data_IF_910692130721
#
_entry.id   IF_910692130721
#
_cell.length_a   1.000
_cell.length_b   1.000
_cell.length_c   1.000
_cell.angle_alpha   90.00
_cell.angle_beta   90.00
_cell.angle_gamma   90.00
#
_symmetry.space_group_name_H-M   'P 1'
#
loop_
_entity.id
_entity.type
_entity.pdbx_description
1 polymer ?
#
# COMPACT_ATOMS: atom_id res chain seq x y z
N UNK A 1 43.42 -6.69 5.15
CA UNK A 1 42.89 -5.84 4.55
C UNK A 1 41.63 -5.64 4.96
N UNK A 2 40.94 -4.75 6.16
CA UNK A 2 40.10 -4.22 6.52
C UNK A 2 39.34 -2.74 5.97
N UNK A 3 38.05 -3.53 4.77
CA UNK A 3 37.32 -2.24 4.82
C UNK A 3 36.71 -1.65 5.45
N UNK A 4 37.12 -0.25 5.18
CA UNK A 4 36.36 0.59 6.34
C UNK A 4 35.40 1.39 5.25
N UNK A 5 34.06 1.22 5.96
CA UNK A 5 32.59 1.36 5.82
C UNK A 5 32.69 2.43 5.85
N UNK A 6 32.70 3.19 5.00
CA UNK A 6 32.36 4.99 4.99
C UNK A 6 30.92 5.93 5.64
N UNK A 7 30.92 6.56 6.71
CA UNK A 7 30.10 6.68 7.57
C UNK A 7 28.70 7.17 6.33
N UNK A 8 27.70 6.52 6.24
CA UNK A 8 26.07 7.11 5.78
C UNK A 8 26.73 8.82 5.97
N UNK A 9 26.21 9.55 4.90
CA UNK A 9 25.83 11.09 5.29
C UNK A 9 24.85 11.25 6.48
N UNK A 10 25.48 12.14 7.34
CA UNK A 10 24.91 12.96 8.78
C UNK A 10 23.58 13.99 8.15
N UNK A 11 22.51 12.99 7.74
CA UNK A 11 20.83 13.66 8.18
C UNK A 11 21.25 15.13 8.78
N UNK A 12 20.92 16.03 7.82
CA UNK A 12 21.13 17.08 8.38
C UNK A 12 19.81 17.87 10.03
N UNK A 13 19.66 18.44 10.11
CA UNK A 13 18.86 18.53 11.23
C UNK A 13 17.64 19.14 10.62
N UNK A 14 16.41 18.44 10.36
CA UNK A 14 15.40 18.42 9.81
C UNK A 14 14.87 20.06 10.48
N UNK A 15 14.93 20.94 8.98
CA UNK A 15 15.00 22.27 9.80
C UNK A 15 14.00 22.99 9.88
N UNK A 16 13.97 24.16 11.06
CA UNK A 16 12.82 24.53 12.17
C UNK A 16 11.88 25.30 10.96
N UNK A 17 11.16 24.61 9.95
CA UNK A 17 10.19 25.41 9.29
C UNK A 17 9.18 23.93 8.89
N UNK A 18 8.02 24.08 8.96
CA UNK A 18 6.74 23.54 8.22
C UNK A 18 7.21 22.59 6.95
N UNK A 19 6.93 22.01 6.57
CA UNK A 19 6.39 21.63 5.50
C UNK A 19 5.79 21.77 4.17
N UNK A 20 6.43 22.22 2.81
CA UNK A 20 5.70 23.51 1.95
C UNK A 20 4.31 22.95 1.77
N UNK A 21 3.79 21.94 1.52
CA UNK A 21 2.72 21.27 1.40
C UNK A 21 2.09 21.24 2.30
N UNK A 22 2.24 21.39 3.81
CA UNK A 22 1.01 21.11 4.90
C UNK A 22 -0.04 21.93 4.79
N UNK A 23 0.16 23.20 4.83
CA UNK A 23 -0.93 23.99 4.24
C UNK A 23 -2.19 23.95 3.67
N UNK A 24 -1.54 23.00 2.22
CA UNK A 24 -2.07 22.69 1.48
C UNK A 24 -3.03 21.01 1.62
N UNK A 25 -2.09 20.42 2.07
CA UNK A 25 -2.68 18.57 2.72
C UNK A 25 -3.66 19.24 4.01
N UNK A 26 -3.75 20.08 5.04
CA UNK A 26 -4.52 20.23 5.77
C UNK A 26 -5.53 21.23 5.40
N UNK A 27 -5.67 21.97 4.53
CA UNK A 27 -7.03 22.55 3.72
C UNK A 27 -7.50 21.58 2.53
N UNK A 28 -7.38 20.26 2.74
CA UNK A 28 -7.83 19.60 1.41
C UNK A 28 -7.23 20.24 -0.12
N UNK A 29 -6.17 20.91 -0.31
CA UNK A 29 -6.29 21.26 -1.60
C UNK A 29 -5.57 20.83 -2.56
N UNK A 30 -5.72 19.65 -2.85
CA UNK A 30 -5.20 18.70 -3.58
C UNK A 30 -4.67 18.42 -5.06
N UNK A 31 -5.21 20.13 -5.72
CA UNK A 31 -4.64 20.74 -6.82
C UNK A 31 -3.52 21.13 -6.66
N UNK A 32 -3.33 22.48 -5.56
CA UNK A 32 -1.85 22.26 -4.98
C UNK A 32 -0.81 21.55 -4.55
N UNK A 33 -1.14 20.58 -3.87
CA UNK A 33 -0.44 18.98 -3.55
C UNK A 33 0.39 18.59 -4.75
N UNK A 34 -0.74 18.41 -5.69
CA UNK A 34 -0.32 17.62 -7.28
C UNK A 34 -1.79 17.22 -7.87
N UNK A 35 -0.86 18.24 -9.53
CA UNK A 35 -2.27 18.89 -10.43
C UNK A 35 -2.77 17.81 -10.70
N UNK A 36 -2.93 16.36 -10.74
CA UNK A 36 -3.41 15.51 -11.03
C UNK A 36 -4.11 15.00 -10.29
N UNK A 37 -3.87 14.98 -9.34
CA UNK A 37 -4.45 14.45 -8.22
C UNK A 37 -5.86 14.36 -7.67
N UNK A 38 -6.56 15.86 -8.41
CA UNK A 38 -7.94 15.59 -7.98
C UNK A 38 -8.69 14.07 -8.93
N UNK A 39 -8.12 14.20 -10.34
CA UNK A 39 -8.59 13.40 -11.39
C UNK A 39 -8.41 12.02 -10.83
N UNK A 40 -7.25 11.77 -9.92
CA UNK A 40 -6.58 10.34 -9.67
C UNK A 40 -7.95 9.98 -8.40
N UNK A 41 -7.76 10.83 -7.65
CA UNK A 41 -9.24 10.29 -6.44
C UNK A 41 -10.44 10.24 -7.14
N UNK A 42 -10.93 11.38 -8.45
CA UNK A 42 -12.46 10.85 -8.93
C UNK A 42 -12.16 9.42 -9.68
N UNK A 43 -11.35 9.16 -10.33
CA UNK A 43 -10.75 7.87 -10.83
C UNK A 43 -11.17 6.68 -9.61
N UNK A 44 -10.44 6.71 -8.51
CA UNK A 44 -10.34 6.04 -7.78
C UNK A 44 -11.69 5.59 -6.45
N UNK A 45 -11.89 6.78 -6.21
CA UNK A 45 -13.84 7.03 -5.69
C UNK A 45 -14.93 7.21 -6.27
N UNK A 46 -15.08 7.20 -7.67
CA UNK A 46 -16.36 7.35 -8.60
C UNK A 46 -17.22 5.91 -8.49
N UNK A 47 -16.77 5.04 -7.70
CA UNK A 47 -17.93 3.68 -7.36
C UNK A 47 -18.28 3.45 -6.54
N UNK A 48 -18.25 4.38 -5.41
CA UNK A 48 -18.20 4.10 -3.82
C UNK A 48 -17.80 3.09 -3.18
N UNK A 49 -16.07 2.89 -3.72
CA UNK A 49 -15.27 2.32 -3.31
C UNK A 49 -15.13 2.32 -1.93
N UNK A 50 -14.92 4.14 -1.62
CA UNK A 50 -14.44 4.72 -0.59
C UNK A 50 -15.69 4.72 0.96
N UNK A 51 -16.61 4.19 0.76
CA UNK A 51 -17.21 3.90 2.19
C UNK A 51 -17.22 2.50 2.69
N UNK A 52 -16.27 1.47 1.90
CA UNK A 52 -16.50 0.61 3.01
C UNK A 52 -15.69 1.09 4.42
N UNK A 53 -16.05 0.81 5.22
CA UNK A 53 -15.60 1.21 6.66
C UNK A 53 -14.47 0.10 7.19
N UNK A 54 -12.94 1.09 7.29
CA UNK A 54 -12.08 0.35 7.78
C UNK A 54 -11.35 0.88 9.43
N UNK A 55 -10.53 0.52 9.51
CA UNK A 55 -9.65 0.25 11.15
C UNK A 55 -9.52 1.37 11.82
N UNK A 56 -9.77 2.46 11.43
CA UNK A 56 -9.35 4.01 11.47
C UNK A 56 -10.37 4.91 10.90
N UNK A 57 -11.28 4.61 10.42
CA UNK A 57 -11.99 5.78 9.49
C UNK A 57 -12.61 5.14 8.25
N UNK A 58 -13.23 5.67 6.94
CA UNK A 58 -13.49 5.18 6.03
C UNK A 58 -12.02 4.78 5.05
N UNK A 59 -12.33 3.74 4.06
CA UNK A 59 -11.04 3.40 3.15
C UNK A 59 -10.30 4.35 2.79
N UNK A 60 -11.20 5.24 2.33
CA UNK A 60 -10.90 6.56 1.45
C UNK A 60 -9.82 7.02 2.64
N UNK A 61 -9.89 7.58 3.70
CA UNK A 61 -9.15 7.90 4.94
C UNK A 61 -8.18 7.89 4.46
N UNK A 62 -8.12 6.42 5.15
CA UNK A 62 -6.90 5.75 5.15
C UNK A 62 -5.68 5.69 3.56
N UNK A 63 -6.52 5.62 2.94
CA UNK A 63 -5.45 6.13 1.29
C UNK A 63 -5.22 7.45 1.36
N UNK A 64 -6.06 8.15 1.64
CA UNK A 64 -5.31 9.87 1.97
C UNK A 64 -3.96 9.74 2.49
N UNK A 65 -4.74 9.38 3.94
CA UNK A 65 -3.58 9.49 5.30
C UNK A 65 -2.32 9.32 4.90
N UNK A 66 -2.09 7.74 4.38
CA UNK A 66 -1.22 7.44 3.58
C UNK A 66 -0.44 8.32 2.47
N UNK A 67 -0.91 8.69 1.35
CA UNK A 67 -0.78 9.99 0.70
C UNK A 67 -0.23 10.69 1.23
N UNK A 68 -0.69 11.71 2.10
CA UNK A 68 -0.36 12.43 2.97
C UNK A 68 0.75 12.39 3.56
N UNK A 69 1.15 11.01 4.09
CA UNK A 69 2.44 10.75 5.13
C UNK A 69 3.71 10.64 4.41
N UNK A 70 3.52 9.92 2.66
CA UNK A 70 4.71 10.08 2.19
C UNK A 70 4.72 11.46 1.01
N UNK A 71 4.03 12.36 1.46
CA UNK A 71 4.16 13.67 0.52
C UNK A 71 5.30 14.25 1.89
N UNK A 72 4.85 14.32 2.86
CA UNK A 72 5.77 14.84 4.12
C UNK A 72 6.94 14.52 4.51
N UNK A 73 7.18 12.83 4.09
CA UNK A 73 8.38 12.02 4.08
C UNK A 73 8.97 12.56 2.49
N UNK A 74 8.58 13.96 2.15
CA UNK A 74 9.63 13.90 0.62
C UNK A 74 9.67 12.61 -0.01
N UNK A 75 8.73 11.92 -0.51
CA UNK A 75 8.83 10.62 -1.07
C UNK A 75 8.47 11.16 -2.98
N UNK A 76 9.16 10.50 -3.86
CA UNK A 76 8.73 10.85 -5.33
C UNK A 76 6.80 10.59 -5.61
N UNK A 77 6.76 11.51 -6.59
CA UNK A 77 5.50 11.26 -6.95
C UNK A 77 5.01 10.04 -6.86
N UNK A 78 5.80 9.15 -7.88
CA UNK A 78 5.13 7.49 -7.82
C UNK A 78 4.98 6.39 -6.49
N UNK A 79 5.73 6.78 -5.89
CA UNK A 79 5.64 6.44 -4.30
C UNK A 79 4.57 6.53 -3.68
N UNK A 80 4.07 8.05 -3.49
CA UNK A 80 3.04 8.73 -3.57
C UNK A 80 1.36 8.19 -3.78
N UNK A 81 1.58 8.03 -4.80
CA UNK A 81 0.46 7.34 -5.83
C UNK A 81 0.46 6.21 -5.70
N UNK A 82 1.39 5.57 -5.24
CA UNK A 82 1.97 3.93 -5.04
C UNK A 82 0.72 3.82 -3.56
N UNK A 83 1.00 4.65 -2.64
CA UNK A 83 0.68 5.13 -1.32
C UNK A 83 -0.98 5.03 -1.19
N UNK A 84 -1.57 6.12 -2.37
CA UNK A 84 -2.70 6.11 -2.53
C UNK A 84 -3.69 4.76 -3.40
N UNK A 85 -2.94 3.74 -4.31
CA UNK A 85 -3.46 2.78 -5.03
C UNK A 85 -3.19 1.44 -4.05
N UNK A 86 -2.11 1.31 -3.13
CA UNK A 86 -1.47 -0.05 -2.95
C UNK A 86 -2.52 -0.92 -2.59
N UNK A 87 -3.82 -1.33 -2.91
CA UNK A 87 -4.41 -2.17 -2.70
C UNK A 87 -5.42 -2.47 -3.34
N UNK A 88 -5.08 -1.51 -4.56
CA UNK A 88 -6.28 -1.74 -6.41
C UNK A 88 -6.07 -3.33 -6.89
N UNK A 89 -5.18 -4.08 -6.56
CA UNK A 89 -4.84 -5.43 -7.04
C UNK A 89 -5.05 -6.07 -5.73
N UNK A 90 -5.57 -5.73 -4.92
CA UNK A 90 -5.40 -6.67 -4.02
C UNK A 90 -7.15 -7.76 -4.01
N UNK A 91 -7.13 -9.15 -3.90
CA UNK A 91 -8.34 -10.28 -3.92
C UNK A 91 -9.16 -9.89 -2.91
N UNK A 92 -9.19 -8.98 -2.09
CA UNK A 92 -10.04 -8.59 -0.69
C UNK A 92 -10.47 -7.64 -0.58
N UNK A 93 -10.53 -6.31 -1.68
CA UNK A 93 -11.01 -4.95 -1.48
C UNK A 93 -11.76 -4.96 -2.75
N UNK A 94 -13.09 -4.88 -2.84
CA UNK A 94 -14.24 -4.29 -3.59
C UNK A 94 -13.79 -5.62 -4.83
N UNK A 95 -14.89 -6.50 -5.50
CA UNK A 95 -14.57 -6.71 -6.98
C UNK A 95 -15.37 -5.71 -7.43
N UNK A 96 -14.63 -4.72 -7.85
CA UNK A 96 -14.34 -3.97 -8.89
C UNK A 96 -14.40 -4.66 -10.21
N UNK A 97 -15.59 -5.62 -10.45
CA UNK A 97 -15.32 -6.06 -11.62
C UNK A 97 -15.83 -5.20 -13.23
N UNK A 98 -14.52 -4.65 -12.76
CA UNK A 98 -14.14 -3.18 -13.82
C UNK A 98 -13.72 -3.62 -15.10
N UNK A 99 -12.58 -4.11 -15.20
CA UNK A 99 -11.76 -4.81 -16.00
C UNK A 99 -10.57 -6.15 -16.31
N UNK A 100 -10.53 -6.52 -17.67
CA UNK A 100 -9.47 -7.24 -17.70
C UNK A 100 -8.24 -7.54 -16.97
N UNK A 101 -7.32 -8.52 -16.88
CA UNK A 101 -6.19 -8.30 -15.70
C UNK A 101 -4.93 -7.70 -16.73
N UNK A 102 -5.01 -8.25 -18.01
CA UNK A 102 -3.48 -7.24 -18.48
C UNK A 102 -4.11 -6.03 -19.22
N UNK A 103 -5.38 -5.74 -19.57
CA UNK A 103 -5.75 -4.54 -20.15
C UNK A 103 -6.13 -3.73 -18.99
N UNK A 104 -6.45 -3.92 -17.74
CA UNK A 104 -6.54 -3.13 -16.22
C UNK A 104 -4.76 -2.24 -16.17
N UNK A 105 -3.99 -3.06 -16.27
CA UNK A 105 -2.56 -2.64 -15.55
C UNK A 105 -2.39 -1.65 -16.71
N UNK A 106 -2.57 -1.36 -18.29
CA UNK A 106 -2.12 -0.11 -19.01
C UNK A 106 -3.64 0.75 -19.06
N UNK A 107 -4.67 0.54 -18.63
CA UNK A 107 -5.52 1.86 -18.75
C UNK A 107 -5.26 2.30 -17.01
N UNK A 108 -4.17 1.42 -16.13
CA UNK A 108 -4.30 2.67 -15.25
C UNK A 108 -2.73 3.31 -15.34
N UNK A 109 -1.97 2.08 -15.60
CA UNK A 109 -0.59 2.87 -16.13
C UNK A 109 -0.57 3.98 -16.66
N UNK A 110 -1.72 4.24 -18.19
CA UNK A 110 -2.26 5.75 -18.69
C UNK A 110 -2.90 6.47 -17.62
N UNK A 111 -3.00 6.16 -16.78
CA UNK A 111 -4.00 7.40 -15.56
C UNK A 111 -2.95 7.73 -14.49
N UNK A 112 -1.83 6.54 -13.67
CA UNK A 112 -0.84 6.87 -13.01
C UNK A 112 0.18 6.99 -12.89
N UNK A 113 0.87 7.00 -14.74
CA UNK A 113 2.37 6.97 -15.24
C UNK A 113 2.51 5.00 -15.03
N UNK A 114 3.35 4.97 -15.87
CA UNK A 114 3.96 3.54 -16.12
C UNK A 114 4.81 2.73 -14.41
N UNK A 115 5.47 4.25 -13.85
CA UNK A 115 6.47 3.43 -13.16
C UNK A 115 5.36 2.98 -11.46
N UNK A 116 4.29 4.65 -11.90
CA UNK A 116 3.88 4.16 -10.81
C UNK A 116 3.07 3.08 -11.08
N UNK A 117 2.32 2.62 -11.90
CA UNK A 117 1.38 1.41 -11.95
C UNK A 117 2.38 0.43 -11.71
N UNK A 118 4.12 0.01 -11.99
CA UNK A 118 4.90 -1.11 -11.59
C UNK A 118 4.88 -0.97 -10.61
N UNK A 119 4.99 -0.17 -9.34
CA UNK A 119 5.30 -0.27 -8.17
C UNK A 119 4.15 -0.43 -7.37
N UNK A 120 2.63 -0.09 -7.60
CA UNK A 120 1.32 -0.75 -7.16
C UNK A 120 1.55 -2.04 -7.43
N UNK A 121 1.23 -2.60 -8.94
CA UNK A 121 1.47 -3.76 -9.07
C UNK A 121 2.25 -4.56 -8.30
N UNK A 122 3.38 -4.38 -7.95
CA UNK A 122 4.90 -5.17 -7.10
C UNK A 122 3.70 -5.21 -5.84
N UNK A 123 3.09 -4.07 -5.48
CA UNK A 123 3.27 -3.71 -3.42
C UNK A 123 1.77 -4.81 -3.61
N UNK A 124 1.36 -4.66 -4.40
CA UNK A 124 -0.05 -5.27 -4.19
C UNK A 124 0.18 -6.93 -4.13
N UNK A 125 0.45 -7.75 -5.29
CA UNK A 125 0.46 -8.99 -5.66
C UNK A 125 1.78 -9.53 -4.97
N UNK A 126 3.23 -8.62 -4.35
CA UNK A 126 4.15 -9.03 -3.35
C UNK A 126 3.65 -10.95 -2.10
N UNK A 127 4.54 -11.29 -1.97
CA UNK A 127 3.89 -12.15 -0.26
C UNK A 127 4.68 -11.58 0.43
N UNK A 128 3.71 -10.76 0.87
CA UNK A 128 4.51 -9.77 2.28
C UNK A 128 5.19 -10.22 3.58
N UNK A 129 3.95 -11.02 3.78
CA UNK A 129 4.81 -12.20 5.14
C UNK A 129 5.86 -12.72 4.83
N UNK A 130 6.28 -13.52 3.52
CA UNK A 130 7.90 -14.19 2.97
C UNK A 130 8.40 -12.33 3.55
N UNK A 131 7.97 -11.47 2.43
CA UNK A 131 9.12 -10.12 2.12
C UNK A 131 9.33 -9.85 3.90
N UNK A 132 8.23 -9.70 4.68
CA UNK A 132 8.80 -9.39 6.45
C UNK A 132 9.66 -10.13 6.53
N UNK A 133 9.40 -11.67 6.61
CA UNK A 133 10.19 -12.43 7.28
C UNK A 133 11.76 -11.93 6.66
N UNK A 134 12.21 -12.11 5.39
CA UNK A 134 13.68 -12.18 5.05
C UNK A 134 14.24 -10.98 5.28
N UNK A 135 12.93 -9.74 5.98
CA UNK A 135 13.32 -8.66 6.12
C UNK A 135 14.18 -8.78 7.77
N UNK A 136 13.34 -9.67 8.30
CA UNK A 136 13.80 -9.72 9.81
C UNK A 136 14.94 -10.91 9.91
N UNK A 137 15.13 -11.43 9.06
CA UNK A 137 16.27 -12.00 8.70
C UNK A 137 17.89 -11.18 8.53
N UNK A 138 17.82 -10.09 7.93
CA UNK A 138 18.97 -9.07 7.56
C UNK A 138 19.35 -7.98 8.17
N UNK A 139 20.18 -7.49 8.46
CA UNK A 139 20.77 -6.68 9.24
C UNK A 139 20.41 -5.00 8.42
N UNK A 140 20.58 -5.35 7.23
CA UNK A 140 20.86 -4.46 6.27
C UNK A 140 19.86 -4.67 4.83
N UNK A 141 19.02 -3.25 4.01
CA UNK A 141 18.70 -3.81 2.51
C UNK A 141 19.80 -3.66 1.89
N UNK A 142 20.20 -5.00 1.15
CA UNK A 142 20.89 -3.92 0.09
C UNK A 142 20.90 -3.23 -1.15
N UNK A 143 21.49 -2.27 -1.51
CA UNK A 143 21.44 -1.12 -2.43
C UNK A 143 20.64 -1.61 -3.39
N UNK A 144 20.64 -3.20 -4.40
CA UNK A 144 20.13 -3.58 -5.66
C UNK A 144 18.74 -4.50 -5.14
N UNK A 145 18.66 -4.66 -3.63
CA UNK A 145 17.37 -5.02 -3.17
C UNK A 145 17.50 -6.49 -3.07
N UNK A 146 16.13 -6.82 -2.69
CA UNK A 146 16.43 -8.42 -2.93
C UNK A 146 15.40 -8.96 -3.81
N UNK A 147 15.56 -10.18 -4.27
CA UNK A 147 14.69 -11.31 -4.83
C UNK A 147 13.86 -11.95 -3.97
N UNK A 148 12.58 -11.77 -4.15
CA UNK A 148 11.39 -12.52 -3.66
C UNK A 148 10.97 -13.57 -5.12
N UNK A 149 11.15 -14.95 -4.92
CA UNK A 149 10.94 -16.11 -5.61
C UNK A 149 9.20 -15.79 -5.19
N UNK A 150 8.50 -15.55 -6.18
CA UNK A 150 6.84 -15.92 -5.92
C UNK A 150 6.41 -17.06 -6.38
N UNK A 151 6.21 -18.43 -5.40
CA UNK A 151 5.78 -19.39 -4.91
C UNK A 151 3.94 -19.27 -5.71
N UNK A 152 3.99 -19.77 -6.94
CA UNK A 152 2.37 -19.41 -6.74
C UNK A 152 1.55 -19.95 -5.47
N UNK A 153 1.10 -19.64 -5.45
CA UNK A 153 0.39 -19.89 -3.58
C UNK A 153 -0.67 -21.10 -4.13
N UNK A 154 -0.35 -22.19 -3.48
CA UNK A 154 -1.21 -23.55 -3.07
C UNK A 154 -2.25 -22.61 -1.88
N UNK A 155 -3.40 -22.93 -2.80
CA UNK A 155 -4.86 -22.04 -2.68
C UNK A 155 -4.52 -22.28 -0.61
N UNK A 156 -4.44 -21.71 0.46
CA UNK A 156 -4.75 -21.98 1.60
C UNK A 156 -6.09 -21.50 1.30
N UNK A 157 -7.01 -22.56 1.20
CA UNK A 157 -8.33 -22.47 1.51
C UNK A 157 -8.12 -22.08 3.21
N UNK A 158 -9.18 -21.31 3.03
CA UNK A 158 -9.05 -21.03 4.80
C UNK A 158 -9.68 -22.17 5.06
N UNK A 159 -9.09 -23.04 5.95
CA UNK A 159 -9.83 -23.86 6.76
C UNK A 159 -10.63 -23.46 8.22
N UNK A 160 -11.60 -22.80 7.63
CA UNK A 160 -12.66 -22.76 8.74
C UNK A 160 -12.67 -23.48 10.30
N UNK A 161 -12.16 -23.02 11.06
CA UNK A 161 -11.96 -23.95 12.38
C UNK A 161 -13.41 -23.95 12.80
N UNK A 162 -14.07 -24.59 12.16
CA UNK A 162 -15.67 -24.82 13.29
C UNK A 162 -14.98 -25.36 14.27
N UNK A 163 -15.10 -24.45 15.17
CA UNK A 163 -15.51 -25.07 16.43
C UNK A 163 -16.65 -26.01 16.77
N UNK A 164 -16.09 -27.13 16.48
CA UNK A 164 -17.10 -28.40 17.24
C UNK A 164 -17.72 -28.23 18.72
N UNK A 165 -18.86 -27.97 18.71
CA UNK A 165 -19.07 -27.40 20.20
C UNK A 165 -19.54 -28.86 20.48
N UNK A 166 -19.00 -29.85 21.11
CA UNK A 166 -19.36 -31.28 21.75
C UNK A 166 -20.45 -30.59 23.55
N UNK A 167 -21.71 -30.56 22.55
CA UNK A 167 -22.55 -31.07 23.73
C UNK A 167 -22.96 -31.96 24.53
N UNK A 168 -22.36 -32.33 25.87
CA UNK A 168 -22.45 -33.59 26.46
C UNK A 168 -23.97 -33.42 27.06
N UNK A 169 -25.07 -34.03 26.29
CA UNK A 169 -26.07 -34.00 27.20
C UNK A 169 -26.36 -34.95 28.21
N UNK A 170 -26.34 -34.28 29.38
CA UNK A 170 -26.37 -35.36 30.88
C UNK A 170 -27.94 -35.31 30.66
N UNK A 171 -28.74 -36.51 30.85
CA UNK A 171 -29.70 -36.32 31.09
C UNK A 171 -30.31 -36.57 32.76
N UNK A 172 -30.85 -35.72 33.15
CA UNK A 172 -31.97 -35.99 34.71
C UNK A 172 -32.14 -36.87 34.80
N UNK A 173 -32.63 -37.34 36.38
CA UNK A 173 -33.02 -38.56 36.97
C UNK A 173 -34.66 -38.75 35.76
#
# INVERSE_FOLDING_TARGET
MTAQTAPAPASEPAGAGLHPLLPALLADDWEKVDAELPALLDLLFSRSAGEAWHKAGTFKNHLLDVYRTLALWDQPRDVRVLGLFHSVYSNEFVALKLFDASAKRAELAAAVGEEAERLIHTFCVMPRTRFVQKLTEIDAIPAGGSILKNQTAACCICRRRTRRSSRSSRSPI
#
